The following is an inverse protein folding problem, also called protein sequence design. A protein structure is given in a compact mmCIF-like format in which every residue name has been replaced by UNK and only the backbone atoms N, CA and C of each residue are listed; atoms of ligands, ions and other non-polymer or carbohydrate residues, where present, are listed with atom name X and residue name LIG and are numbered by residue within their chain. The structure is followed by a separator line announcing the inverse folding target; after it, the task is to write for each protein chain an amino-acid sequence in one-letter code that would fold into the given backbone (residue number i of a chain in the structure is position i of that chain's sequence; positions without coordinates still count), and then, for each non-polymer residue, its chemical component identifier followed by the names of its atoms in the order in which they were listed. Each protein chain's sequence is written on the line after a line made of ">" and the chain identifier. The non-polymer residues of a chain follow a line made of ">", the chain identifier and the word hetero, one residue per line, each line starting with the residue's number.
data_IF_915841110917
#
_entry.id   IF_915841110917
#
_cell.length_a   1.000
_cell.length_b   1.000
_cell.length_c   1.000
_cell.angle_alpha   90.00
_cell.angle_beta   90.00
_cell.angle_gamma   90.00
#
_symmetry.space_group_name_H-M   'P 1'
#
loop_
_entity.id
_entity.type
_entity.pdbx_description
1 polymer ?
#
# COMPACT_ATOMS: atom_id res chain seq x y z
N UNK A 1 30.11 78.58 65.59
CA UNK A 1 31.39 78.27 64.72
C UNK A 1 30.88 76.78 64.27
N UNK A 2 30.45 76.65 63.47
CA UNK A 2 30.23 75.05 62.92
C UNK A 2 30.96 74.50 61.33
N UNK A 3 31.57 74.44 60.94
CA UNK A 3 31.73 74.10 59.85
C UNK A 3 30.91 72.98 59.11
N UNK A 4 30.24 72.90 58.01
CA UNK A 4 29.42 72.11 57.61
C UNK A 4 30.27 71.05 56.54
N UNK A 5 30.56 70.38 56.65
CA UNK A 5 31.38 69.45 55.47
C UNK A 5 30.52 68.91 54.42
N UNK A 6 30.51 69.33 53.01
CA UNK A 6 29.36 68.36 52.08
C UNK A 6 30.10 67.59 51.50
N UNK A 7 29.30 66.44 51.53
CA UNK A 7 30.24 65.31 50.62
C UNK A 7 29.43 64.97 49.47
N UNK A 8 29.85 65.35 48.41
CA UNK A 8 29.69 65.24 46.98
C UNK A 8 29.58 63.57 46.87
N UNK A 9 28.15 62.58 46.72
CA UNK A 9 28.06 61.32 45.91
C UNK A 9 28.37 61.29 44.62
N UNK A 10 28.89 61.42 43.45
CA UNK A 10 29.53 60.79 42.66
C UNK A 10 28.74 59.41 42.06
N UNK A 11 27.56 59.11 41.62
CA UNK A 11 27.05 57.74 41.12
C UNK A 11 27.24 57.70 39.70
N UNK A 12 27.80 57.06 39.28
CA UNK A 12 28.90 56.39 38.37
C UNK A 12 27.77 55.26 37.71
N UNK A 13 26.51 55.74 36.86
CA UNK A 13 25.86 54.88 36.25
C UNK A 13 26.46 53.81 35.26
N UNK A 14 26.95 52.50 35.32
CA UNK A 14 26.77 51.84 34.62
C UNK A 14 26.01 51.22 33.58
N UNK A 15 25.66 51.73 32.42
CA UNK A 15 24.96 51.74 31.30
C UNK A 15 26.19 50.32 30.99
N UNK A 16 25.12 48.91 31.70
CA UNK A 16 25.35 47.86 30.62
C UNK A 16 24.78 47.35 29.93
N UNK A 17 25.54 48.00 28.18
CA UNK A 17 25.17 47.09 27.14
C UNK A 17 24.79 45.62 27.14
N UNK A 18 23.70 45.42 27.60
CA UNK A 18 23.05 44.05 27.22
C UNK A 18 23.15 43.84 25.36
N UNK A 19 23.88 43.64 24.45
CA UNK A 19 24.02 42.66 23.72
C UNK A 19 22.96 41.84 23.48
N UNK A 20 21.38 42.24 23.47
CA UNK A 20 20.77 41.08 22.73
C UNK A 20 21.35 40.00 21.34
N UNK A 21 21.57 38.97 22.13
CA UNK A 21 22.65 37.90 20.84
C UNK A 21 21.08 37.65 20.82
N UNK A 22 20.32 38.52 19.30
CA UNK A 22 19.10 38.22 18.64
C UNK A 22 20.05 36.55 17.97
N UNK A 23 19.27 35.60 19.02
CA UNK A 23 19.22 33.83 18.29
C UNK A 23 18.34 34.10 17.63
N UNK A 24 19.30 34.11 16.02
CA UNK A 24 18.63 33.94 14.68
C UNK A 24 18.43 32.24 14.63
N UNK A 25 17.25 32.03 14.56
CA UNK A 25 16.42 30.68 14.59
C UNK A 25 16.74 30.58 12.88
N UNK A 26 17.59 29.48 12.66
CA UNK A 26 18.06 28.74 11.80
C UNK A 26 16.93 28.52 10.67
N UNK A 27 16.85 29.38 9.79
CA UNK A 27 15.72 29.40 8.51
C UNK A 27 15.89 28.06 8.34
N UNK A 28 14.44 27.64 8.67
CA UNK A 28 14.06 26.24 8.40
C UNK A 28 13.70 25.94 6.91
N UNK A 29 14.64 25.00 6.09
CA UNK A 29 14.69 24.60 4.78
C UNK A 29 13.34 23.38 4.96
N UNK A 30 12.02 23.64 4.82
CA UNK A 30 10.92 22.82 4.65
C UNK A 30 10.92 22.29 3.04
N UNK A 31 11.32 21.07 3.36
CA UNK A 31 11.07 20.28 2.19
C UNK A 31 9.42 19.45 2.09
N UNK A 32 8.97 20.09 1.07
CA UNK A 32 7.50 19.78 1.06
C UNK A 32 7.26 18.47 0.08
N UNK A 33 6.71 17.47 0.85
CA UNK A 33 6.13 16.13 -0.08
C UNK A 33 4.56 16.41 -0.55
N UNK A 34 4.14 15.36 -1.41
CA UNK A 34 3.14 15.29 -1.54
C UNK A 34 2.68 13.52 -1.53
N UNK A 35 0.93 13.82 -0.73
CA UNK A 35 0.38 12.33 -0.93
C UNK A 35 -1.15 12.45 -1.47
N UNK A 36 -1.23 11.79 -2.44
CA UNK A 36 -2.52 11.38 -3.01
C UNK A 36 -3.08 9.87 -2.60
N UNK A 37 -3.99 10.34 -1.80
CA UNK A 37 -4.80 8.69 -1.12
C UNK A 37 -6.16 8.68 -1.15
N UNK A 38 -6.86 7.60 -0.80
CA UNK A 38 -7.99 7.28 -0.53
C UNK A 38 -8.55 7.24 0.64
N UNK A 39 -8.46 8.39 1.41
CA UNK A 39 -8.68 8.95 2.56
C UNK A 39 -10.21 8.97 3.02
N UNK A 40 -11.07 8.64 1.99
CA UNK A 40 -12.59 8.36 2.59
C UNK A 40 -13.04 7.38 1.29
N UNK A 41 -14.19 7.08 1.07
CA UNK A 41 -15.02 5.78 0.38
C UNK A 41 -14.22 4.57 1.09
N UNK A 42 -14.70 3.42 -0.16
CA UNK A 42 -14.51 2.10 0.03
C UNK A 42 -12.79 1.35 0.49
N UNK A 43 -12.04 2.56 -0.09
CA UNK A 43 -9.90 2.36 0.05
C UNK A 43 -10.05 3.34 1.30
N UNK A 44 -10.24 3.46 2.04
CA UNK A 44 -9.97 4.45 3.12
C UNK A 44 -9.66 3.92 4.12
N UNK A 45 -9.65 2.88 4.49
CA UNK A 45 -9.26 2.13 5.42
C UNK A 45 -6.93 2.04 5.01
N UNK A 46 -6.71 1.80 3.89
CA UNK A 46 -5.54 2.03 3.24
C UNK A 46 -4.83 3.12 3.14
N UNK A 47 -6.04 3.88 2.92
CA UNK A 47 -5.47 5.51 3.12
C UNK A 47 -4.95 6.03 4.04
N UNK A 48 -6.23 6.00 5.11
CA UNK A 48 -5.52 6.27 6.44
C UNK A 48 -4.65 5.75 7.04
N UNK A 49 -4.27 4.18 7.33
CA UNK A 49 -3.42 3.99 7.47
C UNK A 49 -1.76 3.76 6.82
N UNK A 50 -2.01 4.22 5.31
CA UNK A 50 -0.56 4.66 4.68
C UNK A 50 -0.37 6.60 5.24
N UNK A 51 -1.49 6.85 5.12
CA UNK A 51 -1.50 8.53 5.96
C UNK A 51 -0.44 8.48 7.43
N UNK A 52 -0.86 7.50 7.95
CA UNK A 52 -0.66 7.68 9.49
C UNK A 52 0.93 6.69 9.18
N UNK A 53 1.36 6.17 8.50
CA UNK A 53 2.49 5.73 7.61
C UNK A 53 3.45 6.60 7.69
N UNK A 54 3.50 7.31 6.49
CA UNK A 54 3.97 9.08 6.27
C UNK A 54 4.07 9.92 7.06
N UNK A 55 3.21 10.00 8.43
CA UNK A 55 3.06 11.54 9.27
C UNK A 55 4.42 10.61 10.46
N UNK A 56 4.19 9.62 10.75
CA UNK A 56 5.16 8.65 11.98
C UNK A 56 6.71 8.63 10.76
N UNK A 57 6.71 8.57 9.78
CA UNK A 57 7.69 8.49 9.05
C UNK A 57 8.58 10.10 9.20
N UNK A 58 7.73 10.85 8.79
CA UNK A 58 8.08 12.37 8.56
C UNK A 58 8.38 12.78 10.29
N UNK A 59 7.73 12.13 11.21
CA UNK A 59 8.09 12.70 12.66
C UNK A 59 9.81 12.07 12.95
N UNK A 60 9.94 10.56 12.46
CA UNK A 60 11.51 10.11 12.74
C UNK A 60 11.99 10.68 12.07
N UNK A 61 11.89 11.33 10.40
CA UNK A 61 12.64 11.69 9.83
C UNK A 61 13.33 13.37 10.41
N UNK A 62 12.02 13.98 10.32
CA UNK A 62 12.75 15.61 10.94
C UNK A 62 13.64 15.21 12.70
N UNK A 63 13.02 13.70 13.20
CA UNK A 63 13.92 13.87 14.64
C UNK A 63 15.26 13.82 14.35
N UNK A 64 15.68 12.70 13.38
CA UNK A 64 16.96 12.33 12.58
C UNK A 64 18.22 13.83 12.79
N UNK A 65 16.83 14.42 11.94
CA UNK A 65 17.65 15.88 11.35
C UNK A 65 18.10 16.85 12.42
N UNK A 66 16.70 16.96 13.46
CA UNK A 66 17.03 17.63 14.50
C UNK A 66 18.31 17.15 15.60
N UNK A 67 18.39 15.90 15.72
CA UNK A 67 19.59 15.03 16.41
C UNK A 67 20.70 15.61 16.01
N UNK A 68 21.13 15.82 14.77
CA UNK A 68 22.45 16.64 14.28
C UNK A 68 22.51 17.98 13.87
N UNK A 69 21.59 18.63 14.39
CA UNK A 69 21.69 20.14 14.24
C UNK A 69 21.35 20.61 12.60
N UNK A 70 20.26 20.22 12.43
CA UNK A 70 20.28 20.25 10.68
C UNK A 70 18.82 20.93 10.95
N UNK A 71 19.15 22.31 10.26
CA UNK A 71 17.74 23.18 9.81
C UNK A 71 16.41 22.22 8.46
N UNK A 72 17.15 21.22 8.35
CA UNK A 72 16.15 20.52 7.26
C UNK A 72 14.83 20.31 7.63
N UNK A 73 13.72 20.21 7.20
CA UNK A 73 12.39 19.87 8.36
C UNK A 73 11.56 18.86 6.45
N UNK A 74 11.09 17.85 7.01
CA UNK A 74 10.22 17.64 5.84
C UNK A 74 8.52 17.82 6.40
N UNK A 75 7.77 18.31 4.95
CA UNK A 75 6.19 18.35 5.73
C UNK A 75 5.65 17.35 4.57
N UNK A 76 4.09 16.93 4.66
CA UNK A 76 3.47 16.77 3.62
C UNK A 76 2.09 17.22 3.30
N UNK A 77 1.84 17.38 2.40
CA UNK A 77 0.57 17.71 1.97
C UNK A 77 -0.41 16.76 1.05
N UNK A 78 -1.28 16.69 1.87
CA UNK A 78 -2.70 15.64 1.32
C UNK A 78 -3.62 15.94 0.55
N UNK A 79 -3.91 14.92 -0.74
CA UNK A 79 -4.85 15.38 -1.32
C UNK A 79 -6.02 13.76 -0.96
N UNK A 80 -7.61 13.70 -0.20
CA UNK A 80 -8.42 12.74 -0.99
C UNK A 80 -8.84 12.74 -2.42
N UNK A 81 -8.77 11.45 -2.75
CA UNK A 81 -9.18 11.34 -3.93
C UNK A 81 -10.36 9.98 -3.82
N UNK A 82 -11.09 9.62 -2.96
CA UNK A 82 -11.96 9.12 -2.80
C UNK A 82 -11.71 7.72 -4.11
N UNK A 83 -11.11 6.97 -4.53
CA UNK A 83 -11.02 6.59 -5.45
C UNK A 83 -11.92 7.23 -7.18
N UNK A 84 -11.53 8.67 -6.99
CA UNK A 84 -12.08 9.67 -8.25
C UNK A 84 -10.79 9.90 -8.88
N UNK A 85 -10.40 9.69 -10.08
CA UNK A 85 -9.27 9.56 -11.05
C UNK A 85 -9.36 11.36 -11.59
N UNK A 86 -10.90 12.09 -11.31
CA UNK A 86 -10.51 13.47 -11.28
C UNK A 86 -10.32 14.27 -10.10
N UNK A 87 -10.86 13.66 -8.89
CA UNK A 87 -10.02 14.04 -7.52
C UNK A 87 -8.28 13.74 -8.01
N UNK A 88 -7.91 12.93 -7.94
CA UNK A 88 -6.74 12.09 -8.18
C UNK A 88 -5.84 13.26 -8.99
N UNK A 89 -6.73 13.78 -10.37
CA UNK A 89 -5.55 14.54 -11.34
C UNK A 89 -5.52 16.08 -11.01
N UNK A 90 -6.71 16.73 -9.78
CA UNK A 90 -6.66 17.97 -9.17
C UNK A 90 -5.85 17.96 -8.68
N UNK A 91 -5.89 17.00 -7.59
CA UNK A 91 -4.85 17.16 -5.86
C UNK A 91 -3.57 17.23 -6.71
N UNK A 92 -3.08 16.51 -7.32
CA UNK A 92 -1.83 16.11 -8.04
C UNK A 92 -1.35 17.13 -8.96
N UNK A 93 -2.39 18.18 -9.57
CA UNK A 93 -2.04 19.24 -10.39
C UNK A 93 -1.91 20.77 -9.05
N UNK A 94 -3.00 20.48 -8.13
CA UNK A 94 -2.61 21.39 -7.52
C UNK A 94 -1.73 21.31 -6.13
N UNK A 95 -0.87 20.34 -6.14
CA UNK A 95 0.26 20.13 -5.33
C UNK A 95 1.87 20.35 -6.32
N UNK A 96 1.41 20.02 -7.72
CA UNK A 96 2.76 21.04 -8.67
C UNK A 96 2.57 22.64 -8.94
N UNK A 97 1.50 23.14 -8.84
CA UNK A 97 1.12 24.52 -8.66
C UNK A 97 1.50 25.01 -7.64
N UNK A 98 1.72 24.28 -6.73
CA UNK A 98 2.10 24.74 -5.26
C UNK A 98 3.50 24.63 -5.08
N UNK A 99 4.79 24.20 -6.14
CA UNK A 99 5.77 23.79 -6.44
C UNK A 99 6.49 22.22 -5.67
N UNK A 100 5.37 21.18 -5.25
CA UNK A 100 5.61 20.33 -4.99
C UNK A 100 6.00 18.88 -5.88
N UNK A 101 7.13 18.37 -6.01
CA UNK A 101 7.71 17.34 -7.13
C UNK A 101 7.74 16.26 -6.44
N UNK A 102 7.62 16.02 -5.30
CA UNK A 102 7.95 14.48 -4.54
C UNK A 102 7.01 14.18 -4.01
N UNK A 103 6.25 13.16 -4.69
CA UNK A 103 4.94 12.35 -3.99
C UNK A 103 5.52 11.05 -3.25
N UNK A 104 4.82 10.70 -2.10
CA UNK A 104 5.59 9.53 -1.48
C UNK A 104 4.12 8.89 -1.29
N UNK A 105 4.36 7.79 -0.97
CA UNK A 105 3.10 6.62 -0.82
C UNK A 105 1.96 6.21 -2.19
N UNK A 106 0.78 7.19 -2.10
CA UNK A 106 0.10 7.82 -3.30
C UNK A 106 0.35 7.74 -5.06
N UNK A 107 -0.01 8.20 -6.08
CA UNK A 107 -1.38 7.70 -5.48
C UNK A 107 -1.82 6.23 -5.37
N UNK A 108 -3.27 6.24 -4.68
CA UNK A 108 -3.66 5.45 -3.99
C UNK A 108 -4.19 4.10 -4.68
N UNK A 109 -4.15 4.00 -6.06
CA UNK A 109 -4.57 2.72 -6.63
C UNK A 109 -3.98 3.18 -8.08
N UNK A 110 -4.17 1.70 -8.89
CA UNK A 110 -3.51 1.51 -9.99
C UNK A 110 -4.28 2.11 -11.10
N UNK A 111 -5.50 2.29 -10.80
CA UNK A 111 -6.46 3.21 -11.68
C UNK A 111 -6.25 4.92 -11.79
N UNK A 112 -6.00 4.91 -10.47
CA UNK A 112 -5.56 6.84 -10.33
C UNK A 112 -4.16 6.92 -10.48
N UNK A 113 -3.08 5.75 -10.74
CA UNK A 113 -1.66 6.05 -11.14
C UNK A 113 -1.69 6.26 -12.46
N UNK A 114 -2.45 5.53 -13.37
CA UNK A 114 -2.74 5.59 -14.20
C UNK A 114 -2.76 6.61 -15.01
N UNK A 115 -3.84 7.16 -14.52
CA UNK A 115 -4.88 8.70 -14.79
C UNK A 115 -3.78 9.56 -14.87
N UNK A 116 -2.89 10.00 -13.62
CA UNK A 116 -1.38 10.88 -13.52
C UNK A 116 -0.37 10.52 -13.99
N UNK A 117 0.10 9.16 -14.35
CA UNK A 117 1.45 9.35 -15.04
C UNK A 117 1.68 9.67 -16.09
N UNK A 118 0.92 10.34 -16.86
CA UNK A 118 1.74 11.49 -18.28
C UNK A 118 1.72 12.48 -17.85
N UNK A 119 1.02 13.09 -17.03
CA UNK A 119 1.04 14.31 -15.81
C UNK A 119 2.52 13.95 -15.15
N UNK A 120 2.44 13.00 -14.20
CA UNK A 120 3.83 13.12 -13.25
C UNK A 120 5.04 13.06 -14.52
N UNK A 121 5.35 12.48 -15.34
CA UNK A 121 6.55 11.96 -16.60
C UNK A 121 6.63 13.57 -16.98
N UNK A 122 5.43 13.85 -17.57
CA UNK A 122 5.61 15.46 -18.59
C UNK A 122 6.00 16.38 -17.56
N UNK A 123 5.88 16.37 -16.36
CA UNK A 123 6.27 17.34 -15.38
C UNK A 123 7.40 17.23 -14.39
N UNK A 124 8.18 16.20 -14.59
CA UNK A 124 9.05 15.76 -13.86
C UNK A 124 9.00 15.78 -12.32
N UNK A 125 7.48 15.13 -12.06
CA UNK A 125 7.12 14.45 -10.65
C UNK A 125 7.65 13.46 -10.67
N UNK A 126 8.56 13.30 -9.29
CA UNK A 126 9.28 11.83 -8.50
C UNK A 126 7.84 11.40 -8.01
N UNK A 127 6.82 9.81 -7.38
CA UNK A 127 6.34 9.29 -7.55
C UNK A 127 6.99 7.67 -6.58
N UNK A 128 7.25 7.88 -5.18
CA UNK A 128 7.38 6.60 -4.44
C UNK A 128 6.67 6.41 -3.98
N UNK A 129 5.62 5.48 -4.65
CA UNK A 129 4.56 4.93 -4.47
C UNK A 129 4.10 3.61 -3.66
N UNK A 130 3.05 3.15 -3.43
CA UNK A 130 3.15 1.84 -2.40
C UNK A 130 1.80 1.23 -2.32
N UNK A 131 0.56 1.54 -3.31
CA UNK A 131 -0.54 1.45 -3.10
C UNK A 131 -1.42 0.70 -4.73
N UNK A 132 -0.20 1.05 -5.83
CA UNK A 132 -0.45 0.62 -7.34
C UNK A 132 0.60 -0.79 -7.85
N UNK A 133 -0.31 -2.18 -7.97
CA UNK A 133 0.29 -3.09 -8.14
C UNK A 133 0.02 -3.29 -9.70
N UNK A 134 -0.53 -2.87 -10.68
CA UNK A 134 -1.00 -2.85 -11.85
C UNK A 134 0.44 -3.36 -12.65
N UNK A 135 0.26 -4.31 -13.84
CA UNK A 135 1.88 -4.62 -14.21
C UNK A 135 1.64 -4.00 -15.42
N UNK A 136 0.81 -3.16 -15.97
CA UNK A 136 0.50 -2.07 -17.15
C UNK A 136 1.15 -0.76 -16.65
N UNK A 137 1.68 -0.78 -15.47
CA UNK A 137 2.44 0.78 -14.51
C UNK A 137 4.07 0.11 -14.66
N UNK A 138 4.41 -0.99 -14.87
CA UNK A 138 5.87 -1.70 -15.08
C UNK A 138 6.60 -0.36 -16.01
N UNK A 139 6.50 0.03 -16.02
CA UNK A 139 7.41 1.15 -16.90
C UNK A 139 9.12 1.39 -16.90
N UNK A 140 9.79 1.50 -17.30
CA UNK A 140 11.03 1.49 -17.16
C UNK A 140 11.67 2.92 -17.34
N UNK A 141 12.20 3.83 -16.62
CA UNK A 141 12.99 5.38 -17.07
C UNK A 141 11.72 6.26 -16.65
N UNK A 142 10.50 6.15 -16.44
CA UNK A 142 9.60 6.94 -16.01
C UNK A 142 9.72 7.96 -14.66
N UNK A 143 8.73 8.31 -13.95
CA UNK A 143 9.08 9.30 -13.02
C UNK A 143 8.44 8.51 -11.88
N UNK A 144 8.16 7.26 -11.94
CA UNK A 144 7.58 6.27 -10.83
C UNK A 144 8.62 5.45 -10.03
N UNK A 145 8.56 4.91 -9.05
CA UNK A 145 9.00 3.86 -8.47
C UNK A 145 7.71 3.27 -7.18
N UNK A 146 8.29 1.80 -7.62
CA UNK A 146 7.05 1.19 -6.62
C UNK A 146 7.42 0.57 -5.50
N UNK A 147 7.60 0.51 -4.36
CA UNK A 147 7.78 -0.05 -3.48
C UNK A 147 7.22 -1.27 -2.93
N UNK A 148 6.16 -1.74 -3.92
CA UNK A 148 5.81 -3.24 -4.01
C UNK A 148 5.74 -4.00 -5.58
N UNK A 149 5.86 -5.07 -4.72
CA UNK A 149 5.44 -5.87 -6.31
C UNK A 149 4.49 -5.22 -7.53
N UNK A 150 4.73 -5.96 -8.72
CA UNK A 150 3.67 -5.63 -9.65
C UNK A 150 2.97 -7.05 -9.50
N UNK A 151 1.46 -6.83 -9.76
CA UNK A 151 0.50 -8.33 -9.92
C UNK A 151 0.91 -9.31 -10.35
N UNK A 152 2.31 -9.57 -11.26
CA UNK A 152 2.53 -10.58 -11.63
C UNK A 152 3.16 -11.65 -10.96
N UNK A 153 3.84 -11.16 -9.60
CA UNK A 153 4.16 -11.83 -8.40
C UNK A 153 2.92 -12.29 -7.61
N UNK A 154 2.00 -11.38 -7.37
CA UNK A 154 0.78 -11.92 -6.95
C UNK A 154 0.71 -13.25 -7.11
N UNK A 155 -0.14 -13.08 -8.65
CA UNK A 155 -0.84 -13.96 -9.54
C UNK A 155 0.73 -14.84 -9.59
N UNK A 156 1.78 -15.22 -9.61
CA UNK A 156 2.95 -16.37 -9.55
C UNK A 156 2.61 -16.56 -8.02
N UNK A 157 2.18 -16.54 -6.77
CA UNK A 157 1.89 -16.80 -6.00
C UNK A 157 0.31 -17.26 -5.79
N UNK A 158 -0.73 -16.53 -6.10
CA UNK A 158 -1.95 -17.70 -6.77
C UNK A 158 -1.88 -18.43 -7.45
N UNK A 159 -0.98 -18.68 -8.05
CA UNK A 159 -0.73 -19.78 -9.10
C UNK A 159 -0.22 -21.02 -8.52
N UNK A 160 1.26 -20.74 -7.79
CA UNK A 160 1.66 -21.61 -6.84
C UNK A 160 0.53 -22.43 -6.00
N UNK A 161 -1.00 -21.63 -5.73
CA UNK A 161 -1.49 -22.38 -4.20
C UNK A 161 -2.30 -23.03 -5.55
N UNK A 162 -3.38 -22.41 -6.58
CA UNK A 162 -3.59 -23.36 -7.27
C UNK A 162 -3.37 -24.24 -7.47
N UNK A 163 -1.92 -24.53 -8.84
CA UNK A 163 -1.29 -26.19 -8.09
C UNK A 163 -1.44 -26.65 -6.91
N UNK A 164 -0.87 -25.58 -6.24
CA UNK A 164 -1.11 -27.01 -4.82
C UNK A 164 -2.60 -27.77 -4.10
N UNK A 165 -3.59 -26.68 -4.45
CA UNK A 165 -4.57 -27.28 -4.03
C UNK A 165 -5.33 -28.01 -5.52
N UNK A 166 -4.58 -28.24 -6.59
CA UNK A 166 -4.72 -29.59 -7.59
C UNK A 166 -6.17 -28.68 -8.42
N UNK A 167 -6.23 -27.36 -8.45
CA UNK A 167 -7.42 -26.98 -8.85
C UNK A 167 -7.27 -27.04 -10.74
N UNK A 168 -8.09 -27.02 -11.65
CA UNK A 168 -8.03 -26.91 -12.82
C UNK A 168 -8.72 -26.01 -13.66
N UNK A 169 -9.74 -25.39 -13.17
CA UNK A 169 -10.33 -24.57 -13.92
C UNK A 169 -10.48 -22.81 -12.68
N UNK A 170 -9.78 -21.82 -12.61
CA UNK A 170 -10.02 -20.64 -12.26
C UNK A 170 -11.25 -19.76 -13.00
N UNK A 171 -12.17 -19.35 -11.84
CA UNK A 171 -13.23 -18.06 -12.42
C UNK A 171 -12.81 -17.42 -11.96
N UNK A 172 -12.51 -16.09 -12.80
CA UNK A 172 -12.36 -14.73 -12.24
C UNK A 172 -14.27 -13.79 -12.67
N UNK A 173 -14.12 -13.18 -10.79
CA UNK A 173 -14.90 -12.19 -10.90
C UNK A 173 -14.23 -11.39 -10.13
N UNK A 174 -14.28 -9.98 -11.28
CA UNK A 174 -13.22 -9.13 -11.40
C UNK A 174 -13.79 -7.63 -11.37
N UNK A 175 -13.08 -6.67 -11.00
CA UNK A 175 -13.05 -5.50 -11.12
C UNK A 175 -12.84 -5.15 -12.63
N UNK A 176 -13.79 -4.17 -13.56
CA UNK A 176 -13.50 -3.82 -14.63
C UNK A 176 -12.56 -2.57 -14.86
N UNK A 177 -11.93 -1.96 -13.94
CA UNK A 177 -10.84 -1.05 -13.97
C UNK A 177 -8.93 -1.71 -14.00
N UNK A 178 -8.05 -1.25 -13.85
CA UNK A 178 -6.69 -1.17 -14.38
C UNK A 178 -6.23 -2.05 -13.58
N UNK A 179 -6.60 -2.53 -12.19
CA UNK A 179 -6.30 -3.26 -11.25
C UNK A 179 -6.71 -4.73 -11.67
N UNK A 180 -7.78 -5.50 -11.91
CA UNK A 180 -8.97 -5.96 -11.66
C UNK A 180 -8.54 -6.83 -13.33
N UNK A 181 -8.48 -5.90 -14.27
CA UNK A 181 -7.90 -6.51 -15.71
C UNK A 181 -6.52 -6.85 -15.44
N UNK A 182 -5.49 -6.02 -14.90
CA UNK A 182 -4.09 -6.22 -14.94
C UNK A 182 -3.83 -7.65 -14.04
N UNK A 183 -4.31 -8.01 -13.05
CA UNK A 183 -4.11 -9.12 -12.24
C UNK A 183 -4.70 -10.31 -12.69
N UNK A 184 -6.25 -10.16 -13.63
CA UNK A 184 -6.63 -11.49 -14.32
C UNK A 184 -5.69 -11.67 -15.41
N UNK A 185 -5.22 -10.84 -16.00
CA UNK A 185 -4.45 -11.20 -17.11
C UNK A 185 -3.09 -11.40 -16.72
N UNK A 186 -2.39 -11.35 -16.00
CA UNK A 186 -1.07 -11.63 -15.22
C UNK A 186 -1.70 -13.13 -14.72
N UNK A 187 -2.86 -13.70 -14.19
CA UNK A 187 -3.29 -15.15 -14.09
C UNK A 187 -3.25 -15.82 -14.78
N UNK A 188 -3.50 -15.40 -16.09
CA UNK A 188 -4.14 -15.92 -17.49
C UNK A 188 -2.19 -16.27 -18.05
N UNK A 189 -1.72 -15.29 -17.83
CA UNK A 189 0.13 -15.41 -17.98
C UNK A 189 0.74 -16.49 -17.35
N UNK A 190 0.08 -16.63 -16.27
CA UNK A 190 0.99 -17.84 -15.45
C UNK A 190 0.88 -19.16 -15.62
N UNK A 191 -0.92 -19.05 -15.92
CA UNK A 191 -1.44 -20.33 -15.92
C UNK A 191 -1.00 -21.38 -17.91
N UNK A 192 -0.13 -20.00 -18.62
CA UNK A 192 0.75 -21.27 -19.53
C UNK A 192 1.72 -22.14 -19.35
N UNK A 193 1.11 -23.40 -19.75
CA UNK A 193 1.79 -24.15 -19.82
C UNK A 193 1.78 -24.89 -18.65
N UNK A 194 1.03 -24.56 -17.72
CA UNK A 194 0.41 -25.28 -15.93
C UNK A 194 -0.79 -26.41 -16.21
N UNK A 195 -0.79 -26.77 -15.05
CA UNK A 195 -1.95 -28.03 -15.66
C UNK A 195 -3.78 -27.13 -14.94
N UNK A 196 -3.36 -26.17 -15.32
CA UNK A 196 -5.04 -25.14 -14.55
C UNK A 196 -5.17 -24.37 -16.22
N UNK A 197 -6.35 -24.15 -16.35
CA UNK A 197 -7.07 -22.81 -17.11
C UNK A 197 -7.64 -21.91 -16.21
N UNK A 198 -7.75 -20.45 -16.71
CA UNK A 198 -8.38 -19.58 -16.34
C UNK A 198 -9.28 -18.96 -17.36
N UNK A 199 -10.76 -18.70 -16.90
CA UNK A 199 -11.67 -18.64 -17.68
C UNK A 199 -11.68 -17.09 -18.16
N UNK A 200 -12.31 -16.39 -18.79
CA UNK A 200 -13.07 -15.07 -19.20
C UNK A 200 -13.34 -14.77 -18.31
N UNK A 201 -14.33 -15.40 -17.00
CA UNK A 201 -14.67 -14.69 -16.08
C UNK A 201 -15.88 -13.70 -16.62
N UNK A 202 -15.97 -13.23 -15.16
CA UNK A 202 -17.61 -12.17 -15.08
C UNK A 202 -16.71 -10.68 -14.75
N UNK A 203 -16.77 -9.57 -15.17
CA UNK A 203 -15.98 -8.51 -15.05
C UNK A 203 -17.38 -7.59 -14.62
N UNK A 204 -16.95 -6.72 -13.88
CA UNK A 204 -17.97 -5.92 -13.22
C UNK A 204 -17.46 -4.30 -12.80
N UNK A 205 -18.56 -3.35 -13.21
CA UNK A 205 -17.80 -1.85 -13.21
C UNK A 205 -17.54 -1.59 -12.00
N UNK A 206 -16.97 -1.07 -11.38
CA UNK A 206 -16.81 -0.24 -9.97
C UNK A 206 -18.32 1.06 -9.45
N UNK A 207 -18.60 0.45 -8.18
CA UNK A 207 -19.94 1.00 -8.11
C UNK A 207 -21.01 -0.02 -8.51
N UNK A 208 -20.86 -0.96 -8.94
CA UNK A 208 -22.08 -2.02 -9.20
C UNK A 208 -22.37 -1.92 -8.13
N UNK A 209 -24.04 -2.20 -7.89
CA UNK A 209 -24.74 -2.78 -6.44
C UNK A 209 -25.80 -4.33 -7.02
N UNK A 210 -25.19 -4.46 -8.43
CA UNK A 210 -26.17 -6.12 -8.59
C UNK A 210 -25.03 -7.50 -8.13
N UNK A 211 -24.55 -7.55 -6.85
CA UNK A 211 -23.66 -8.46 -6.65
C UNK A 211 -24.61 -10.05 -6.76
N UNK A 212 -26.03 -9.55 -6.39
CA UNK A 212 -26.86 -11.42 -6.91
C UNK A 212 -26.71 -11.66 -8.28
N UNK A 213 -26.96 -11.20 -9.16
CA UNK A 213 -26.60 -11.37 -10.87
C UNK A 213 -25.98 -11.84 -11.06
N UNK A 214 -24.39 -10.61 -10.65
CA UNK A 214 -22.74 -11.47 -11.42
C UNK A 214 -22.57 -12.38 -10.44
N UNK A 215 -22.69 -12.80 -9.14
CA UNK A 215 -22.85 -14.16 -8.50
C UNK A 215 -23.41 -15.36 -9.00
N UNK A 216 -24.64 -15.16 -9.23
CA UNK A 216 -25.64 -16.24 -9.88
C UNK A 216 -24.83 -16.84 -11.78
N UNK A 217 -24.55 -15.46 -11.80
CA UNK A 217 -23.67 -15.50 -13.77
C UNK A 217 -22.10 -16.59 -13.37
N UNK A 218 -21.42 -16.51 -12.14
CA UNK A 218 -20.07 -17.01 -12.02
C UNK A 218 -20.49 -18.48 -11.44
N UNK A 219 -21.64 -18.45 -10.86
CA UNK A 219 -22.53 -19.83 -10.36
C UNK A 219 -22.23 -20.90 -11.48
N UNK A 220 -23.33 -20.44 -12.69
CA UNK A 220 -23.13 -20.84 -14.01
C UNK A 220 -21.67 -21.58 -14.74
N UNK A 221 -20.65 -20.34 -14.52
CA UNK A 221 -19.54 -20.97 -15.26
C UNK A 221 -18.87 -21.77 -14.21
N UNK A 222 -19.07 -21.76 -13.05
CA UNK A 222 -18.54 -22.61 -11.82
C UNK A 222 -19.41 -24.41 -12.32
N UNK A 223 -20.74 -24.24 -12.59
CA UNK A 223 -21.17 -25.48 -12.98
C UNK A 223 -20.86 -25.98 -14.20
N UNK A 224 -20.37 -25.02 -15.21
CA UNK A 224 -19.79 -25.90 -16.78
C UNK A 224 -18.61 -26.22 -16.53
N UNK A 225 -17.48 -25.56 -15.56
CA UNK A 225 -16.17 -26.06 -15.37
C UNK A 225 -16.09 -27.51 -14.37
N UNK A 226 -16.88 -27.15 -13.01
CA UNK A 226 -17.42 -28.38 -12.54
C UNK A 226 -17.75 -29.94 -13.39
N UNK A 227 -18.88 -29.59 -14.31
CA UNK A 227 -18.82 -30.99 -15.00
C UNK A 227 -17.91 -31.31 -15.94
N UNK A 228 -17.01 -30.62 -16.41
CA UNK A 228 -15.43 -31.31 -16.95
C UNK A 228 -14.49 -31.30 -15.94
N UNK A 229 -14.56 -31.01 -15.30
CA UNK A 229 -13.39 -30.98 -13.86
C UNK A 229 -13.61 -31.89 -12.58
N UNK A 230 -14.97 -31.44 -12.04
CA UNK A 230 -15.34 -31.61 -10.98
C UNK A 230 -15.22 -30.15 -10.32
N UNK A 231 -16.32 -30.53 -9.18
CA UNK A 231 -16.38 -29.34 -8.15
C UNK A 231 -15.35 -28.71 -7.63
N UNK A 232 -14.67 -29.47 -6.65
CA UNK A 232 -13.13 -29.55 -5.68
C UNK A 232 -11.98 -29.30 -6.53
N UNK A 233 -12.13 -29.04 -8.11
CA UNK A 233 -10.93 -28.60 -8.87
C UNK A 233 -11.69 -27.53 -9.55
N UNK A 234 -12.55 -26.91 -9.03
CA UNK A 234 -12.72 -25.14 -10.12
C UNK A 234 -12.46 -24.46 -8.62
N UNK A 235 -12.08 -23.06 -9.13
CA UNK A 235 -11.76 -22.17 -7.97
C UNK A 235 -12.78 -21.01 -8.69
N UNK A 236 -13.36 -20.55 -7.64
CA UNK A 236 -13.28 -18.66 -7.84
C UNK A 236 -12.05 -17.65 -7.56
N UNK A 237 -11.64 -17.15 -8.66
CA UNK A 237 -11.01 -15.67 -8.10
C UNK A 237 -11.67 -14.54 -8.28
N UNK A 238 -12.14 -13.65 -6.62
CA UNK A 238 -12.45 -12.81 -6.66
C UNK A 238 -11.64 -11.55 -6.71
N UNK A 239 -11.12 -10.73 -7.21
CA UNK A 239 -10.78 -9.53 -7.49
C UNK A 239 -11.63 -8.03 -7.78
N UNK A 240 -11.55 -7.77 -6.32
CA UNK A 240 -12.35 -6.83 -5.58
C UNK A 240 -11.87 -5.89 -4.60
N UNK A 241 -12.06 -4.97 -4.13
CA UNK A 241 -11.80 -4.17 -3.11
C UNK A 241 -12.65 -4.17 -2.11
N UNK A 242 -13.60 -3.33 -1.77
CA UNK A 242 -14.80 -3.82 -0.27
C UNK A 242 -15.66 -4.07 -0.78
N UNK A 243 -16.16 -4.31 -2.11
CA UNK A 243 -17.00 -5.62 -2.61
C UNK A 243 -16.65 -6.72 -2.41
N UNK A 244 -15.69 -7.10 -1.53
CA UNK A 244 -15.19 -8.86 -1.66
C UNK A 244 -16.77 -9.15 -0.52
N UNK A 245 -16.92 -8.28 0.75
CA UNK A 245 -18.00 -8.84 1.13
C UNK A 245 -19.33 -9.23 0.81
N UNK A 246 -20.00 -7.80 -0.05
CA UNK A 246 -21.28 -7.99 -0.49
C UNK A 246 -20.93 -9.63 -1.81
N UNK A 247 -20.05 -9.59 -2.48
CA UNK A 247 -19.78 -10.60 -3.28
C UNK A 247 -19.96 -12.20 -2.51
N UNK A 248 -19.01 -12.20 -1.45
CA UNK A 248 -19.38 -13.63 -0.61
C UNK A 248 -20.46 -13.36 -0.05
N UNK A 249 -21.43 -12.92 0.96
CA UNK A 249 -22.86 -12.30 1.10
C UNK A 249 -23.47 -13.48 -0.10
N UNK A 250 -23.67 -12.33 -1.27
CA UNK A 250 -24.40 -12.94 -2.04
C UNK A 250 -24.55 -14.35 -2.76
N UNK A 251 -23.02 -14.88 -2.35
CA UNK A 251 -22.87 -16.50 -2.71
C UNK A 251 -23.33 -17.61 -1.76
N UNK A 252 -23.84 -16.75 -0.14
CA UNK A 252 -24.20 -17.79 0.68
C UNK A 252 -25.19 -18.49 0.25
N UNK A 253 -25.88 -19.51 0.66
CA UNK A 253 -26.53 -20.71 0.05
C UNK A 253 -26.54 -20.95 -1.06
N UNK A 254 -25.89 -20.83 -2.04
CA UNK A 254 -25.44 -21.30 -3.32
C UNK A 254 -24.37 -22.77 -3.15
N UNK A 255 -25.54 -23.86 -3.58
CA UNK A 255 -24.55 -25.06 -3.71
C UNK A 255 -23.40 -25.30 -4.05
N UNK A 256 -23.29 -24.68 -5.85
CA UNK A 256 -22.74 -24.54 -6.74
C UNK A 256 -21.38 -24.12 -6.10
N UNK A 257 -21.17 -22.68 -6.20
CA UNK A 257 -20.14 -22.13 -5.21
C UNK A 257 -19.77 -22.83 -3.75
N UNK A 258 -20.67 -22.83 -3.01
CA UNK A 258 -20.15 -23.65 -1.64
C UNK A 258 -19.45 -24.72 -2.18
N UNK A 259 -19.58 -25.42 -3.19
CA UNK A 259 -18.19 -26.46 -3.40
C UNK A 259 -16.94 -26.31 -4.11
N UNK A 260 -17.16 -24.87 -4.51
CA UNK A 260 -16.04 -24.72 -5.31
C UNK A 260 -15.16 -23.82 -4.26
N UNK A 261 -13.64 -23.87 -4.87
CA UNK A 261 -12.77 -23.34 -3.69
C UNK A 261 -12.73 -21.56 -4.31
N UNK A 262 -12.17 -20.57 -3.50
CA UNK A 262 -12.25 -18.84 -3.25
C UNK A 262 -10.76 -18.98 -2.98
N UNK A 263 -10.26 -17.65 -4.12
CA UNK A 263 -9.24 -17.40 -3.90
C UNK A 263 -9.76 -15.53 -3.94
N UNK A 264 -8.96 -15.10 -2.91
CA UNK A 264 -8.91 -13.56 -3.19
C UNK A 264 -7.69 -13.03 -3.63
N UNK A 265 -7.66 -11.99 -3.80
CA UNK A 265 -6.50 -10.96 -4.14
C UNK A 265 -5.62 -9.64 -2.56
N UNK A 266 -4.67 -9.24 -2.92
CA UNK A 266 -4.27 -8.54 -2.05
C UNK A 266 -5.20 -7.40 -1.24
N UNK A 267 -5.94 -6.88 -1.76
CA UNK A 267 -6.78 -5.65 -1.90
C UNK A 267 -8.05 -6.40 -0.49
N UNK A 268 -8.25 -7.87 -0.86
CA UNK A 268 -9.66 -8.34 0.05
C UNK A 268 -8.82 -9.03 1.39
N UNK A 269 -7.20 -8.95 1.73
CA UNK A 269 -6.97 -9.44 2.77
C UNK A 269 -7.00 -8.28 4.19
N UNK A 270 -7.82 -8.68 5.05
CA UNK A 270 -7.70 -8.37 6.41
C UNK A 270 -8.72 -7.30 6.37
N UNK A 271 -9.96 -7.02 5.58
CA UNK A 271 -10.64 -6.36 5.52
C UNK A 271 -11.85 -6.83 6.08
N UNK A 272 -12.27 -5.63 7.33
CA UNK A 272 -12.73 -5.90 8.66
C UNK A 272 -14.63 -6.25 7.88
N UNK A 273 -14.98 -5.29 7.03
CA UNK A 273 -16.44 -5.19 6.14
C UNK A 273 -16.29 -6.92 5.78
N UNK A 274 -15.78 -7.79 5.57
CA UNK A 274 -15.57 -9.54 5.53
C UNK A 274 -15.98 -10.32 7.00
N UNK A 275 -15.27 -9.53 7.86
CA UNK A 275 -15.93 -10.07 9.54
C UNK A 275 -16.85 -10.07 9.81
N UNK A 276 -17.23 -8.51 9.77
CA UNK A 276 -18.87 -7.92 10.24
C UNK A 276 -19.75 -8.43 9.47
N UNK A 277 -19.66 -8.69 8.12
CA UNK A 277 -21.05 -8.84 7.47
C UNK A 277 -21.05 -10.77 7.27
N UNK A 278 -22.12 -10.96 8.45
CA UNK A 278 -22.12 -12.13 8.98
C UNK A 278 -22.20 -12.91 7.70
N UNK A 279 -22.91 -13.14 6.79
CA UNK A 279 -23.18 -14.01 5.17
C UNK A 279 -21.84 -13.92 5.11
N UNK A 280 -21.09 -12.95 4.91
CA UNK A 280 -19.72 -12.89 4.03
C UNK A 280 -18.72 -13.65 4.82
N UNK A 281 -18.34 -13.55 6.02
CA UNK A 281 -17.97 -14.14 7.31
C UNK A 281 -18.34 -16.21 7.16
N UNK A 282 -19.48 -16.33 7.25
CA UNK A 282 -19.72 -17.24 7.43
C UNK A 282 -19.66 -18.39 5.95
N UNK A 283 -19.74 -17.54 4.91
CA UNK A 283 -19.46 -18.08 3.61
C UNK A 283 -17.89 -18.63 3.60
N UNK A 284 -17.21 -17.26 3.56
CA UNK A 284 -15.80 -17.23 3.27
C UNK A 284 -15.01 -18.37 4.35
N UNK A 285 -15.63 -18.76 5.77
CA UNK A 285 -15.05 -19.79 6.54
C UNK A 285 -15.22 -20.71 5.92
N UNK A 286 -16.73 -21.65 5.27
CA UNK A 286 -17.28 -22.26 4.83
C UNK A 286 -16.51 -23.34 3.56
N UNK A 287 -16.22 -21.96 2.73
CA UNK A 287 -15.39 -22.47 1.62
C UNK A 287 -13.63 -22.40 1.62
N UNK A 288 -13.13 -21.42 2.88
CA UNK A 288 -11.93 -21.48 2.85
C UNK A 288 -11.32 -20.43 2.05
N UNK A 289 -12.09 -19.26 1.93
CA UNK A 289 -11.83 -18.21 1.40
C UNK A 289 -10.17 -17.50 1.76
N UNK A 290 -9.25 -18.09 0.95
CA UNK A 290 -8.08 -17.51 1.14
C UNK A 290 -7.45 -16.09 0.09
N UNK A 291 -6.78 -14.85 0.34
CA UNK A 291 -6.33 -14.45 -0.17
C UNK A 291 -4.92 -13.68 -0.12
N UNK A 292 -4.03 -13.76 -0.91
CA UNK A 292 -2.42 -13.10 -0.97
C UNK A 292 -2.15 -11.80 0.10
N UNK A 293 -1.44 -11.75 0.04
CA UNK A 293 -0.61 -10.29 0.13
C UNK A 293 0.83 -10.05 0.68
N UNK A 294 1.65 -9.30 -0.41
CA UNK A 294 2.79 -9.15 -0.26
C UNK A 294 3.30 -9.26 1.66
N UNK A 295 4.11 -10.08 1.45
CA UNK A 295 4.68 -10.45 3.23
C UNK A 295 5.84 -9.36 3.53
N UNK A 296 5.74 -9.05 5.32
CA UNK A 296 6.52 -8.36 6.01
C UNK A 296 7.80 -9.49 6.30
N UNK A 297 8.76 -9.50 6.37
CA UNK A 297 9.58 -10.94 6.76
C UNK A 297 9.60 -11.62 6.13
N UNK A 298 10.28 -12.47 6.52
CA UNK A 298 10.58 -13.98 6.54
C UNK A 298 9.45 -15.59 7.32
N UNK A 299 9.17 -16.16 6.63
CA UNK A 299 8.08 -17.34 7.11
C UNK A 299 6.89 -16.93 8.27
N UNK A 300 6.64 -16.07 8.56
CA UNK A 300 6.00 -15.69 9.52
C UNK A 300 6.46 -14.71 10.57
N UNK A 301 7.48 -14.53 10.55
CA UNK A 301 8.05 -13.64 11.97
C UNK A 301 8.23 -12.34 11.02
N UNK A 302 7.53 -11.03 11.93
CA UNK A 302 7.08 -10.16 11.46
C UNK A 302 8.73 -9.52 12.37
N UNK A 303 9.29 -8.37 11.61
CA UNK A 303 11.06 -7.66 12.24
C UNK A 303 9.90 -6.53 13.45
N UNK A 304 10.85 -6.43 14.83
CA UNK A 304 10.42 -6.10 15.22
C UNK A 304 9.99 -4.45 15.19
N UNK A 305 11.17 -3.68 14.44
CA UNK A 305 10.58 -2.25 13.94
C UNK A 305 9.73 -2.41 13.22
N UNK A 306 8.83 -3.39 12.29
CA UNK A 306 7.87 -3.38 11.52
C UNK A 306 6.95 -3.88 12.26
N UNK A 307 6.95 -4.60 13.60
CA UNK A 307 5.88 -4.57 14.58
C UNK A 307 5.44 -3.43 15.12
N UNK A 308 6.52 -2.78 15.66
CA UNK A 308 6.29 -1.28 16.36
C UNK A 308 5.60 -0.53 15.66
N UNK A 309 5.92 -0.18 14.22
CA UNK A 309 5.16 0.81 13.14
C UNK A 309 3.73 0.20 13.43
N UNK A 310 3.50 -1.24 13.26
CA UNK A 310 1.98 -1.32 12.99
C UNK A 310 1.53 -1.18 14.11
N UNK A 311 2.19 -1.47 15.02
CA UNK A 311 1.35 -0.82 16.66
C UNK A 311 1.09 0.55 16.51
N UNK A 312 2.00 1.13 16.06
CA UNK A 312 1.42 3.08 16.32
C UNK A 312 0.95 3.16 15.21
N UNK A 313 0.99 2.71 14.12
CA UNK A 313 -0.16 2.87 13.19
C UNK A 313 -1.56 2.73 13.45
N UNK A 314 -1.95 1.08 14.11
CA UNK A 314 -3.35 0.88 14.52
C UNK A 314 -3.38 1.76 15.90
N UNK A 315 -2.85 2.39 16.66
CA UNK A 315 -2.90 2.98 17.58
C UNK A 315 -3.66 4.69 17.12
N UNK A 316 -3.42 5.03 16.29
CA UNK A 316 -3.29 6.37 15.60
C UNK A 316 -4.70 6.22 14.85
N UNK A 317 -4.90 4.91 14.04
CA UNK A 317 -6.16 4.73 12.99
C UNK A 317 -7.11 3.36 13.46
N UNK A 318 -6.85 2.52 14.12
CA UNK A 318 -7.93 1.89 14.54
C UNK A 318 -7.98 0.28 13.63
N UNK A 319 -7.38 0.36 12.62
CA UNK A 319 -6.69 -0.23 11.56
C UNK A 319 -5.56 -1.22 11.94
N UNK A 320 -5.44 -2.39 11.23
CA UNK A 320 -4.18 -3.39 11.24
C UNK A 320 -3.84 -2.77 10.14
N UNK A 321 -2.82 -1.88 9.90
CA UNK A 321 -1.77 -2.06 8.67
C UNK A 321 -1.44 -3.13 8.18
N UNK A 322 -1.46 -3.00 7.03
CA UNK A 322 -0.82 -3.79 5.70
C UNK A 322 0.62 -3.50 4.96
N UNK A 323 1.29 -4.75 4.15
CA UNK A 323 2.60 -4.17 4.08
C UNK A 323 2.61 -2.89 3.04
N UNK A 324 1.72 -2.68 2.19
CA UNK A 324 1.66 -1.28 1.82
C UNK A 324 1.64 -0.06 2.52
N UNK A 325 0.89 0.17 3.77
CA UNK A 325 0.69 1.18 4.87
C UNK A 325 2.18 0.99 5.07
N UNK A 326 3.11 -0.19 5.51
CA UNK A 326 4.34 0.14 5.76
C UNK A 326 5.45 0.57 4.58
N UNK A 327 5.20 0.40 3.24
CA UNK A 327 5.66 0.65 2.42
C UNK A 327 5.80 2.03 2.12
N UNK A 328 4.66 2.82 2.46
CA UNK A 328 4.57 4.03 2.72
C UNK A 328 5.33 4.64 3.40
N UNK A 329 5.67 3.92 5.03
CA UNK A 329 6.73 4.70 6.10
C UNK A 329 7.79 4.95 5.11
N UNK A 330 8.44 3.83 4.31
CA UNK A 330 9.65 3.30 3.59
C UNK A 330 9.88 4.91 2.82
N UNK A 331 8.80 4.77 2.10
CA UNK A 331 8.71 5.84 0.85
C UNK A 331 8.87 7.04 1.05
N UNK A 332 8.81 7.56 2.40
CA UNK A 332 9.33 8.55 2.96
C UNK A 332 10.84 8.59 3.03
N UNK A 333 11.26 7.80 4.48
CA UNK A 333 12.47 7.38 4.56
C UNK A 333 13.67 7.26 3.32
N UNK A 334 13.28 6.76 2.41
CA UNK A 334 14.04 6.51 1.37
C UNK A 334 14.12 7.72 0.28
N UNK A 335 12.87 8.63 0.18
CA UNK A 335 13.07 9.76 -0.25
C UNK A 335 13.82 10.81 0.82
N UNK A 336 14.12 11.05 2.19
CA UNK A 336 14.82 11.89 2.61
C UNK A 336 16.67 11.00 2.97
N UNK A 337 16.47 9.87 2.53
CA UNK A 337 18.01 9.40 2.56
C UNK A 337 18.31 9.88 0.84
N UNK A 338 17.82 9.63 0.27
CA UNK A 338 17.67 10.01 -1.58
C UNK A 338 17.88 11.80 -1.45
N UNK A 339 17.22 12.56 -0.85
CA UNK A 339 17.72 14.07 -0.32
C UNK A 339 19.26 14.13 0.02
N UNK A 340 19.33 13.18 0.93
CA UNK A 340 20.97 13.47 1.53
C UNK A 340 22.05 12.92 0.61
N UNK A 341 21.82 11.96 -0.27
CA UNK A 341 22.42 11.88 -0.97
C UNK A 341 23.24 12.88 -2.66
N UNK A 342 21.49 13.41 -2.81
CA UNK A 342 21.48 14.18 -4.28
C UNK A 342 22.16 15.44 -3.66
N UNK A 343 21.81 15.78 -2.03
CA UNK A 343 22.58 17.17 -1.54
C UNK A 343 20.95 18.16 -2.11
N UNK A 344 20.14 17.96 -3.00
CA UNK A 344 18.75 18.70 -3.54
C UNK A 344 17.63 18.26 -3.02
N UNK A 345 16.61 18.86 -3.23
CA UNK A 345 15.31 18.48 -3.44
C UNK A 345 14.41 18.06 -4.95
N UNK A 346 15.71 18.59 -5.90
CA UNK A 346 14.99 18.65 -7.17
C UNK A 346 14.60 17.26 -7.66
N UNK A 347 13.53 17.04 -7.92
CA UNK A 347 13.11 15.41 -8.05
C UNK A 347 14.27 14.81 -9.28
N UNK A 348 14.61 15.38 -10.55
CA UNK A 348 15.20 14.45 -10.78
C UNK A 348 16.38 13.95 -10.65
N UNK A 349 17.20 14.79 -9.31
CA UNK A 349 18.26 14.58 -9.05
C UNK A 349 17.94 13.49 -8.13
N UNK A 350 16.65 13.33 -7.09
CA UNK A 350 16.77 12.28 -6.16
C UNK A 350 16.09 11.21 -6.92
N UNK A 351 15.50 11.33 -8.34
CA UNK A 351 15.09 9.82 -9.13
C UNK A 351 16.40 9.20 -9.47
N UNK A 352 17.47 9.88 -9.77
CA UNK A 352 18.62 9.00 -10.13
C UNK A 352 19.30 8.38 -9.16
N UNK A 353 19.17 8.37 -8.08
CA UNK A 353 19.81 7.72 -6.58
C UNK A 353 18.88 6.84 -6.01
N UNK A 354 17.37 6.91 -6.16
CA UNK A 354 16.40 6.15 -5.42
C UNK A 354 16.64 4.76 -5.54
N UNK A 355 17.12 4.10 -6.80
CA UNK A 355 17.38 2.59 -7.30
C UNK A 355 18.50 2.33 -6.25
N UNK A 356 19.75 2.97 -5.83
CA UNK A 356 20.99 3.18 -5.05
C UNK A 356 20.42 2.65 -3.79
N UNK A 357 19.76 3.58 -3.65
CA UNK A 357 19.11 3.56 -1.63
C UNK A 357 17.96 2.67 -1.23
N UNK A 358 17.18 2.71 -2.38
CA UNK A 358 16.40 1.40 -2.21
C UNK A 358 17.77 0.10 -2.34
N UNK A 359 18.24 -0.31 -3.05
CA UNK A 359 18.88 -1.93 -2.72
C UNK A 359 19.64 -1.80 -1.28
N UNK A 360 20.12 -0.48 -0.57
CA UNK A 360 21.00 -0.56 0.40
C UNK A 360 19.79 -0.48 1.75
N UNK A 361 18.92 0.09 1.48
CA UNK A 361 17.44 0.04 2.63
C UNK A 361 16.75 -1.47 3.07
N UNK A 362 16.82 -1.69 4.40
CA UNK A 362 16.02 -2.60 4.63
C UNK A 362 15.88 -2.10 6.40
N UNK A 363 14.99 -1.36 6.47
CA UNK A 363 14.92 -0.92 8.09
C UNK A 363 13.58 -1.83 8.45
N UNK A 364 12.67 -1.89 7.65
CA UNK A 364 11.77 -3.16 8.18
C UNK A 364 11.78 -4.05 8.21
N UNK A 365 13.08 -4.98 7.57
CA UNK A 365 13.28 -5.74 7.49
C UNK A 365 12.81 -6.57 6.01
N UNK A 366 12.23 -5.78 5.19
CA UNK A 366 11.98 -5.92 3.77
C UNK A 366 13.03 -5.59 2.73
N UNK A 367 13.34 -6.33 1.79
CA UNK A 367 14.12 -5.63 0.47
C UNK A 367 14.05 -4.68 0.04
N UNK A 368 14.12 -3.56 -0.41
CA UNK A 368 13.47 -2.78 -1.08
C UNK A 368 14.30 -2.65 -2.74
N UNK A 369 14.77 -3.62 -2.95
CA UNK A 369 15.56 -3.77 -3.88
C UNK A 369 14.43 -3.35 -5.49
N UNK A 370 14.65 -2.42 -6.26
CA UNK A 370 13.91 -2.14 -7.75
C UNK A 370 14.59 -3.52 -8.74
N UNK A 371 13.33 -3.45 -9.36
CA UNK A 371 13.27 -4.26 -10.94
C UNK A 371 13.94 -3.34 -11.85
N UNK A 372 13.93 -3.56 -13.23
CA UNK A 372 14.57 -2.59 -14.45
C UNK A 372 12.82 -1.37 -14.41
N UNK A 373 11.92 -1.57 -13.88
CA UNK A 373 11.18 -1.20 -14.19
C UNK A 373 10.96 -0.40 -13.21
N UNK A 374 11.82 0.37 -12.30
CA UNK A 374 11.53 0.83 -10.67
C UNK A 374 10.52 0.27 -10.07
N UNK A 375 10.45 -1.08 -9.91
CA UNK A 375 8.91 -1.72 -9.12
C UNK A 375 10.05 -2.92 -7.69
N UNK A 376 9.38 -2.67 -7.05
CA UNK A 376 10.08 -4.46 -5.75
C UNK A 376 9.96 -5.09 -6.45
N UNK A 377 11.82 -6.17 -6.72
CA UNK A 377 11.80 -7.00 -7.63
C UNK A 377 11.53 -7.79 -7.24
N UNK A 378 10.94 -8.26 -6.30
CA UNK A 378 10.44 -9.73 -5.55
C UNK A 378 9.91 -9.30 -4.06
N UNK A 379 8.48 -10.34 -3.96
CA UNK A 379 8.90 -10.43 -2.28
C UNK A 379 7.55 -11.83 -2.14
N UNK A 380 7.96 -12.24 -0.93
CA UNK A 380 6.87 -13.41 -0.56
C UNK A 380 5.77 -12.81 0.11
N UNK A 381 4.46 -13.83 -0.35
CA UNK A 381 2.92 -13.83 0.29
C UNK A 381 2.52 -14.46 0.94
N UNK A 382 2.05 -13.86 1.87
CA UNK A 382 1.18 -14.67 3.13
C UNK A 382 0.05 -14.89 2.71
N UNK A 383 -0.55 -15.70 2.73
CA UNK A 383 -2.01 -16.24 2.35
C UNK A 383 -3.45 -16.21 3.82
N UNK A 384 -3.91 -15.25 4.08
CA UNK A 384 -4.84 -15.40 4.41
C UNK A 384 -6.11 -15.65 4.54
N UNK A 385 -6.85 -16.69 5.64
CA UNK A 385 -7.88 -17.16 5.59
C UNK A 385 -8.79 -16.35 6.39
N UNK A 386 -10.24 -16.51 6.39
CA UNK A 386 -11.14 -16.22 7.83
C UNK A 386 -11.86 -17.74 7.93
N UNK A 387 -11.59 -17.66 9.42
CA UNK A 387 -12.14 -18.81 9.93
C UNK A 387 -13.24 -18.29 11.59
N UNK A 388 -13.81 -18.95 11.77
CA UNK A 388 -14.56 -18.54 12.92
C UNK A 388 -13.57 -18.97 13.91
N UNK A 389 -13.83 -18.33 15.01
CA UNK A 389 -13.45 -18.12 16.58
C UNK A 389 -14.37 -17.69 17.78
N UNK A 390 -14.39 -18.71 18.91
CA UNK A 390 -15.24 -18.26 19.36
C UNK A 390 -16.79 -18.13 19.07
N UNK A 391 -16.82 -16.63 19.06
CA UNK A 391 -18.84 -16.44 18.79
C UNK A 391 -18.52 -15.52 17.43
N UNK A 392 -17.44 -15.56 16.18
CA UNK A 392 -17.34 -14.38 15.85
C UNK A 392 -16.02 -15.02 14.65
N UNK A 393 -15.43 -14.13 13.61
CA UNK A 393 -14.98 -14.43 12.49
C UNK A 393 -13.40 -13.78 12.99
N UNK A 394 -12.57 -14.37 12.53
CA UNK A 394 -10.85 -13.83 12.33
C UNK A 394 -10.29 -13.98 10.95
N UNK A 395 -9.08 -13.13 10.88
CA UNK A 395 -8.41 -13.10 9.65
C UNK A 395 -7.45 -14.15 10.30
N UNK A 396 -7.40 -15.17 9.53
CA UNK A 396 -5.88 -15.77 10.26
C UNK A 396 -4.54 -16.48 9.34
N UNK A 397 -3.06 -16.18 9.47
CA UNK A 397 -2.51 -16.54 8.15
C UNK A 397 -2.41 -17.98 8.04
N UNK A 398 -2.64 -18.79 7.10
CA UNK A 398 -2.70 -19.97 6.71
C UNK A 398 -1.40 -20.44 5.87
N UNK A 399 -0.98 -19.61 4.97
CA UNK A 399 0.32 -19.80 3.95
C UNK A 399 1.23 -18.79 3.94
N UNK A 400 2.34 -19.23 3.38
CA UNK A 400 3.30 -18.64 2.53
C UNK A 400 4.08 -18.95 1.30
N UNK A 401 3.85 -18.32 0.50
CA UNK A 401 4.61 -18.36 -1.09
C UNK A 401 5.83 -18.12 -0.91
N UNK A 402 7.01 -18.76 -1.05
CA UNK A 402 8.13 -18.76 -1.09
C UNK A 402 8.60 -17.97 -2.22
N UNK A 403 8.94 -16.80 -2.99
CA UNK A 403 9.31 -16.46 -3.84
C UNK A 403 10.94 -16.82 -4.87
N UNK A 404 11.55 -16.68 -4.09
CA UNK A 404 12.88 -17.55 -4.72
C UNK A 404 12.39 -19.06 -4.99
N UNK A 405 11.75 -20.08 -4.55
CA UNK A 405 11.80 -21.10 -4.75
C UNK A 405 10.23 -21.61 -5.22
N UNK A 406 9.71 -20.57 -5.72
CA UNK A 406 8.22 -20.57 -6.14
C UNK A 406 7.61 -22.11 -5.69
N UNK A 407 7.25 -21.98 -4.62
CA UNK A 407 6.43 -22.86 -3.89
C UNK A 407 5.42 -22.62 -2.25
N UNK A 408 4.17 -23.01 -1.98
CA UNK A 408 3.81 -22.62 -0.87
C UNK A 408 4.44 -23.58 0.58
N UNK A 409 4.54 -22.88 1.55
CA UNK A 409 4.62 -23.86 2.83
C UNK A 409 3.36 -23.64 3.75
N UNK A 410 2.55 -24.00 4.04
CA UNK A 410 1.66 -24.21 4.60
C UNK A 410 1.76 -24.17 6.62
N UNK A 411 0.68 -23.29 6.89
CA UNK A 411 1.16 -23.66 8.59
C UNK A 411 0.47 -24.02 9.61
#
# INVERSE_FOLDING_TARGET
>A
MKRIFLLSVIFLCFLACRKSDSVVEPVQNNIRLGAVLDLSGDYSQEGLTGKAAIELAIESLNARYASVGSPVRFSCVYADTHMDTNLTKSGVKEMYDAGIRLLVGGPGNSTELKAVKPFLDANRMLAITCFSSSPSLSVADDYIYRLITDDNVQAGALAAMVLHDSVRAVIPLFRDDTYGRGLVTAMVEQSRGKNFIVNPGISFKPGSTNYQELTARTAGLVAEAAAAYGASKVAVLLVTYQEASEFLSAAQGNEILGKARWYGCDANVQKESVLTNTGAAEFASAVRFIAPIMGIGTAGMIPAPAAELSDLIRAKTGYIPDAYALSAYDAVQICGLAYDIAGSADAGKIRTVVPSVCSAYNYLGISRKLNAAGDLATANYIFWRVRAEGLGFIWDSYATYMAEGNYIVLK
#
